data_IF_129539133703
#
_entry.id   IF_129539133703
#
_cell.length_a   1.000
_cell.length_b   1.000
_cell.length_c   1.000
_cell.angle_alpha   90.00
_cell.angle_beta   90.00
_cell.angle_gamma   90.00
#
_symmetry.space_group_name_H-M   'P 1'
#
loop_
_entity.id
_entity.type
_entity.pdbx_description
1 polymer ?
#
# COMPACT_ATOMS: atom_id res chain seq x y z
N UNK A 1 2.53 12.01 8.87
CA UNK A 1 2.58 11.16 8.16
C UNK A 1 3.18 9.63 8.30
N UNK A 2 2.64 8.05 8.68
CA UNK A 2 3.51 7.30 8.65
C UNK A 2 4.13 6.69 7.85
N UNK A 3 5.41 5.99 8.28
CA UNK A 3 5.93 5.44 8.01
C UNK A 3 5.71 4.32 6.76
N UNK A 4 4.25 3.50 7.23
CA UNK A 4 3.91 2.65 6.44
C UNK A 4 3.13 3.08 4.95
N UNK A 5 2.60 4.30 5.29
CA UNK A 5 1.99 5.37 3.93
C UNK A 5 2.93 5.49 2.86
N UNK A 6 4.13 6.22 3.77
CA UNK A 6 5.12 6.41 2.81
C UNK A 6 6.04 5.63 2.19
N UNK A 7 6.21 4.08 2.82
CA UNK A 7 6.48 2.79 1.90
C UNK A 7 5.49 2.66 1.22
N UNK A 8 4.18 2.28 1.08
CA UNK A 8 3.63 2.10 0.53
C UNK A 8 2.94 2.60 -0.61
N UNK A 9 3.41 4.34 -0.67
CA UNK A 9 3.38 4.73 -1.74
C UNK A 9 4.67 5.29 -2.64
N UNK A 10 5.93 5.09 -1.34
CA UNK A 10 6.94 4.67 -2.39
C UNK A 10 6.91 3.40 -3.22
N UNK A 11 6.51 2.55 -2.99
CA UNK A 11 6.29 0.98 -3.63
C UNK A 11 5.27 1.78 -5.19
N UNK A 12 3.90 1.58 -4.91
CA UNK A 12 3.02 1.87 -5.60
C UNK A 12 3.91 2.87 -6.84
N UNK A 13 4.74 3.93 -6.51
CA UNK A 13 4.92 4.83 -7.38
C UNK A 13 6.71 4.23 -8.11
N UNK A 14 6.99 3.45 -7.40
CA UNK A 14 8.07 2.08 -8.15
C UNK A 14 7.98 1.39 -9.10
N UNK A 15 6.40 0.58 -9.10
CA UNK A 15 5.26 -0.45 -9.71
C UNK A 15 5.16 0.27 -11.07
N UNK A 16 4.91 1.43 -10.82
CA UNK A 16 3.97 2.34 -12.10
C UNK A 16 5.10 2.91 -12.82
N UNK A 17 5.97 2.85 -12.30
CA UNK A 17 7.39 3.87 -12.68
C UNK A 17 6.99 5.45 -13.09
N UNK A 18 6.23 6.22 -11.68
CA UNK A 18 6.17 7.10 -11.75
C UNK A 18 6.81 8.22 -10.34
N UNK A 19 6.82 9.42 -10.16
CA UNK A 19 7.50 9.77 -8.42
C UNK A 19 6.35 9.38 -8.10
N UNK A 20 6.73 9.29 -6.36
CA UNK A 20 5.73 8.98 -5.43
C UNK A 20 5.13 10.48 -5.32
N UNK A 21 5.63 11.67 -5.51
CA UNK A 21 5.04 13.19 -5.25
C UNK A 21 3.91 12.94 -6.41
N UNK A 22 3.68 12.32 -7.30
CA UNK A 22 2.15 12.49 -7.88
C UNK A 22 1.46 10.90 -8.16
N UNK A 23 1.65 10.33 -6.73
CA UNK A 23 0.73 9.13 -6.30
C UNK A 23 -0.21 9.55 -5.58
N UNK A 24 -1.46 10.21 -6.23
CA UNK A 24 -2.67 10.17 -4.96
C UNK A 24 -3.13 9.45 -3.87
N UNK A 25 -2.89 9.18 -2.23
CA UNK A 25 -3.17 9.12 -1.31
C UNK A 25 -4.79 7.97 -1.00
N UNK A 26 -5.24 9.00 -1.57
CA UNK A 26 -6.89 8.90 -1.70
C UNK A 26 -7.38 8.28 -2.61
N UNK A 27 -6.61 8.39 -3.43
CA UNK A 27 -6.99 7.45 -5.31
C UNK A 27 -7.36 5.98 -4.39
N UNK A 28 -8.07 4.96 -5.48
CA UNK A 28 -7.92 3.69 -5.17
C UNK A 28 -6.60 2.98 -5.80
N UNK A 29 -6.03 2.02 -5.28
CA UNK A 29 -5.38 1.19 -5.99
C UNK A 29 -5.52 1.01 -7.28
N UNK A 30 -6.30 0.09 -7.53
CA UNK A 30 -7.40 0.00 -8.98
C UNK A 30 -7.03 0.77 -9.92
N UNK A 31 -7.86 2.12 -9.61
CA UNK A 31 -7.65 3.94 -10.31
C UNK A 31 -6.82 3.98 -10.63
N UNK A 32 -5.32 3.58 -9.79
CA UNK A 32 -3.93 4.02 -10.01
C UNK A 32 -3.18 3.35 -10.81
N UNK A 33 -3.92 1.63 -11.45
CA UNK A 33 -3.38 0.88 -11.99
C UNK A 33 -2.69 -0.54 -11.33
N UNK A 34 -2.72 -0.28 -10.04
CA UNK A 34 -2.42 -1.19 -9.04
C UNK A 34 -3.23 -2.39 -9.62
N UNK A 35 -2.93 -3.99 -10.14
CA UNK A 35 -3.62 -4.99 -10.28
C UNK A 35 -3.39 -5.82 -8.87
N UNK A 36 -4.21 -6.97 -9.19
CA UNK A 36 -4.21 -8.05 -8.28
C UNK A 36 -2.41 -9.11 -7.85
N UNK A 37 -1.74 -8.55 -9.04
CA UNK A 37 -0.45 -9.31 -8.78
C UNK A 37 0.64 -8.48 -8.48
N UNK A 38 0.87 -7.24 -8.62
CA UNK A 38 1.39 -5.90 -7.86
C UNK A 38 0.87 -6.18 -6.26
N UNK A 39 -0.84 -5.75 -6.04
CA UNK A 39 -1.22 -6.20 -4.87
C UNK A 39 -0.54 -7.57 -3.40
N UNK A 40 -0.04 -8.28 -4.42
CA UNK A 40 0.22 -9.63 -3.59
C UNK A 40 1.81 -9.15 -3.17
N UNK A 41 2.59 -8.34 -4.48
CA UNK A 41 4.02 -8.10 -4.85
C UNK A 41 4.15 -7.15 -2.98
N UNK A 42 3.06 -5.99 -3.23
CA UNK A 42 3.53 -4.83 -1.88
C UNK A 42 3.20 -5.54 -0.91
N UNK A 43 2.05 -6.58 -0.55
CA UNK A 43 1.66 -7.16 0.47
C UNK A 43 3.24 -7.62 1.01
N UNK A 44 3.63 -8.57 0.22
CA UNK A 44 5.11 -9.59 0.66
C UNK A 44 6.35 -8.75 0.81
N UNK A 45 6.48 -7.39 0.05
CA UNK A 45 7.51 -6.61 1.00
C UNK A 45 6.89 -5.58 2.03
N UNK A 46 6.02 -5.40 2.20
CA UNK A 46 5.37 -4.50 3.62
C UNK A 46 5.40 -5.79 4.71
N UNK A 47 5.03 -6.90 4.98
CA UNK A 47 5.17 -8.20 5.76
C UNK A 47 6.37 -8.41 6.15
N UNK A 48 7.76 -8.46 5.14
CA UNK A 48 8.67 -8.65 5.27
C UNK A 48 9.47 -7.24 6.28
N UNK A 49 9.29 -5.98 5.65
CA UNK A 49 9.46 -4.97 6.29
C UNK A 49 9.08 -4.59 7.62
N UNK A 50 7.60 -4.80 8.03
CA UNK A 50 7.34 -4.35 9.17
C UNK A 50 6.92 -5.63 9.89
N UNK A 51 7.27 -6.75 9.48
CA UNK A 51 7.43 -8.14 10.48
C UNK A 51 5.75 -8.18 10.60
N UNK A 52 4.78 -8.09 9.79
CA UNK A 52 2.84 -8.45 10.02
C UNK A 52 2.58 -9.12 9.36
N UNK A 53 1.47 -9.77 9.17
CA UNK A 53 0.71 -10.53 8.27
C UNK A 53 -0.75 -10.16 7.72
N UNK A 54 -0.49 -10.04 6.17
CA UNK A 54 -1.59 -8.61 6.01
C UNK A 54 -2.22 -9.53 5.17
N UNK A 55 -3.99 -9.75 5.31
CA UNK A 55 -4.53 -10.74 4.43
C UNK A 55 -4.70 -9.88 3.19
N UNK A 56 -4.90 -10.15 2.23
CA UNK A 56 -5.15 -9.66 0.24
C UNK A 56 -6.80 -9.26 0.28
N UNK A 57 -7.33 -10.11 0.83
CA UNK A 57 -8.62 -9.33 1.20
C UNK A 57 -8.59 -7.75 1.93
N UNK A 58 -7.54 -7.05 2.57
CA UNK A 58 -7.64 -5.69 3.04
C UNK A 58 -7.50 -4.77 1.84
N UNK A 59 -6.86 -5.17 0.46
CA UNK A 59 -7.20 -3.75 -0.81
C UNK A 59 -8.55 -3.75 -0.71
N UNK A 60 -9.63 -4.83 -0.14
CA UNK A 60 -11.00 -4.26 -0.58
C UNK A 60 -11.57 -3.68 0.43
N UNK A 61 -11.24 -3.82 1.87
CA UNK A 61 -11.62 -3.66 2.76
C UNK A 61 -11.05 -2.22 2.80
N UNK A 62 -10.08 -1.63 2.53
CA UNK A 62 -8.89 -0.56 2.29
C UNK A 62 -8.81 -0.38 0.86
N UNK A 63 -9.42 0.35 0.31
CA UNK A 63 -8.85 0.50 -1.15
C UNK A 63 -7.87 1.38 -1.71
N UNK A 64 -7.38 2.18 -0.40
CA UNK A 64 -6.59 3.58 -1.06
C UNK A 64 -5.24 2.92 0.01
N UNK A 65 -4.14 4.28 -0.15
CA UNK A 65 -3.00 4.23 0.31
C UNK A 65 -3.74 4.55 1.80
N UNK A 66 -4.30 5.58 2.18
CA UNK A 66 -4.47 6.27 3.34
C UNK A 66 -5.20 5.55 4.41
N UNK A 67 -6.60 4.76 4.02
CA UNK A 67 -7.06 3.37 4.51
C UNK A 67 -6.24 2.16 4.73
N UNK A 68 -5.44 2.05 3.73
CA UNK A 68 -4.69 0.48 4.65
C UNK A 68 -3.63 0.97 4.84
N UNK A 69 -3.04 2.31 4.98
CA UNK A 69 -1.40 2.35 5.98
C UNK A 69 -2.24 2.69 7.24
N UNK A 70 -3.47 3.37 7.35
CA UNK A 70 -4.04 3.56 8.94
C UNK A 70 -4.39 2.35 9.35
N UNK A 71 -4.69 0.87 8.59
CA UNK A 71 -4.97 0.14 9.06
C UNK A 71 -3.76 -0.70 9.36
N UNK A 72 -3.08 -0.69 8.52
CA UNK A 72 -2.04 -1.47 9.27
C UNK A 72 -0.54 -0.92 10.21
N UNK A 73 -1.29 0.48 10.26
CA UNK A 73 -0.39 1.25 11.45
C UNK A 73 -0.72 0.48 12.99
N UNK A 74 -1.95 0.35 13.06
CA UNK A 74 -2.85 -0.22 14.29
C UNK A 74 -2.17 -1.82 14.90
N UNK A 75 -1.41 -2.15 13.70
CA UNK A 75 -0.82 -4.03 13.89
C UNK A 75 0.00 -3.49 14.12
N UNK A 76 1.10 -2.53 13.65
CA UNK A 76 2.09 -2.35 14.22
C UNK A 76 2.75 -1.35 15.43
N UNK A 77 1.25 -1.05 15.86
CA UNK A 77 1.67 0.11 17.32
C UNK A 77 2.04 -0.67 18.86
#
# INVERSE_FOLDING_TARGET
MSEVREFIRSKVAETLSVRSEDINPDEEFMSIGLDSMHAIFLIDEIEKKFGIEINPHSFWEHPTINSFAANLDKQIS
#
